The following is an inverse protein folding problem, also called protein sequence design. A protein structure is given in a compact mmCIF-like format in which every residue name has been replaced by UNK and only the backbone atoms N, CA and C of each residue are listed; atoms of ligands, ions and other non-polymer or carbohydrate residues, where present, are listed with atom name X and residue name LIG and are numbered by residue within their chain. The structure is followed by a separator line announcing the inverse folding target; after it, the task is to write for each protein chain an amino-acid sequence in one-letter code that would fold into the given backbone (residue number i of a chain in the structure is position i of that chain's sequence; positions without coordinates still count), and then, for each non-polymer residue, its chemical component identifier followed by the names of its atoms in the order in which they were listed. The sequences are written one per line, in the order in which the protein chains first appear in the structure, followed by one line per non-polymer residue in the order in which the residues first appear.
data_IF_628593897500
#
_entry.id   IF_628593897500
#
_cell.length_a   1.000
_cell.length_b   1.000
_cell.length_c   1.000
_cell.angle_alpha   90.00
_cell.angle_beta   90.00
_cell.angle_gamma   90.00
#
_symmetry.space_group_name_H-M   'P 1'
#
loop_
_entity.id
_entity.type
_entity.pdbx_description
1 polymer ?
#
# COMPACT_ATOMS: atom_id res chain seq x y z
N UNK A 1 -10.40 -74.55 -36.24
CA UNK A 1 -8.94 -73.45 -36.15
C UNK A 1 -9.46 -72.87 -35.18
N UNK A 2 -9.56 -72.93 -33.76
CA UNK A 2 -9.91 -72.25 -32.61
C UNK A 2 -8.54 -71.20 -32.25
N UNK A 3 -8.16 -69.86 -32.69
CA UNK A 3 -7.68 -69.10 -32.25
C UNK A 3 -7.58 -68.47 -30.89
N UNK A 4 -7.00 -68.62 -29.80
CA UNK A 4 -7.09 -67.89 -28.31
C UNK A 4 -7.57 -66.67 -28.41
N UNK A 5 -9.04 -66.85 -27.81
CA UNK A 5 -9.26 -65.19 -27.40
C UNK A 5 -8.55 -64.92 -25.87
N UNK A 6 -7.73 -65.08 -25.67
CA UNK A 6 -6.57 -64.75 -24.61
C UNK A 6 -5.21 -64.00 -25.25
N UNK A 7 -5.02 -64.28 -26.45
CA UNK A 7 -4.01 -63.30 -27.49
C UNK A 7 -4.58 -61.85 -27.60
N UNK A 8 -6.06 -62.06 -27.63
CA UNK A 8 -6.90 -60.62 -28.31
C UNK A 8 -7.00 -59.55 -27.62
N UNK A 9 -6.90 -60.40 -26.62
CA UNK A 9 -7.17 -59.47 -24.74
C UNK A 9 -5.71 -58.82 -24.80
N UNK A 10 -4.81 -59.71 -24.84
CA UNK A 10 -3.43 -59.01 -24.36
C UNK A 10 -2.64 -58.15 -25.73
N UNK A 11 -3.21 -58.36 -27.37
CA UNK A 11 -2.68 -57.16 -28.10
C UNK A 11 -3.44 -55.98 -27.97
N UNK A 12 -4.94 -56.22 -27.16
CA UNK A 12 -5.94 -54.76 -27.26
C UNK A 12 -4.72 -54.39 -25.92
N UNK A 13 -4.77 -54.74 -24.75
CA UNK A 13 -3.64 -54.17 -23.58
C UNK A 13 -2.63 -53.72 -24.00
N UNK A 14 -1.99 -53.82 -24.33
CA UNK A 14 -0.52 -53.62 -24.93
C UNK A 14 -0.68 -52.20 -26.43
N UNK A 15 -1.84 -52.84 -26.96
CA UNK A 15 -2.29 -50.72 -27.45
C UNK A 15 -2.51 -50.01 -26.93
N UNK A 16 -3.02 -50.41 -25.53
CA UNK A 16 -3.75 -49.22 -24.24
C UNK A 16 -2.48 -48.88 -23.91
N UNK A 17 -1.74 -49.89 -23.59
CA UNK A 17 -0.58 -49.32 -22.75
C UNK A 17 0.29 -48.88 -23.22
N UNK A 18 0.90 -48.99 -25.09
CA UNK A 18 2.12 -48.57 -25.37
C UNK A 18 1.58 -46.79 -25.98
N UNK A 19 -0.48 -46.97 -26.55
CA UNK A 19 -0.66 -45.73 -26.69
C UNK A 19 -0.70 -44.72 -25.49
N UNK A 20 -0.92 -44.98 -23.84
CA UNK A 20 -0.73 -44.37 -23.16
C UNK A 20 0.41 -43.91 -22.96
N UNK A 21 1.66 -44.51 -23.16
CA UNK A 21 3.14 -44.17 -22.92
C UNK A 21 3.68 -43.17 -23.78
N UNK A 22 2.99 -43.59 -25.24
CA UNK A 22 2.74 -41.98 -26.47
C UNK A 22 2.14 -40.53 -25.95
N UNK A 23 1.35 -40.99 -25.57
CA UNK A 23 0.34 -39.87 -25.10
C UNK A 23 1.45 -39.15 -23.72
N UNK A 24 1.97 -39.83 -22.96
CA UNK A 24 1.98 -39.53 -21.58
C UNK A 24 3.52 -38.73 -21.93
N UNK A 25 4.06 -39.25 -23.10
CA UNK A 25 5.38 -38.86 -23.38
C UNK A 25 5.19 -37.28 -23.97
N UNK A 26 4.18 -36.95 -24.80
CA UNK A 26 3.67 -35.91 -25.64
C UNK A 26 3.72 -35.40 -24.23
N UNK A 27 2.83 -35.36 -23.70
CA UNK A 27 1.95 -34.35 -22.39
C UNK A 27 3.27 -33.68 -21.38
N UNK A 28 4.11 -35.00 -21.56
CA UNK A 28 5.45 -34.51 -20.79
C UNK A 28 5.92 -33.09 -21.55
N UNK A 29 6.52 -33.15 -23.07
CA UNK A 29 6.87 -32.45 -23.96
C UNK A 29 6.13 -30.89 -23.62
N UNK A 30 4.95 -31.16 -24.42
CA UNK A 30 4.17 -30.23 -24.04
C UNK A 30 4.02 -29.25 -22.62
N UNK A 31 4.21 -29.83 -21.72
CA UNK A 31 3.98 -29.30 -20.59
C UNK A 31 5.53 -28.70 -20.02
N UNK A 32 7.01 -29.54 -20.96
CA UNK A 32 8.21 -28.42 -20.74
C UNK A 32 8.15 -27.31 -21.29
N UNK A 33 7.26 -27.50 -22.79
CA UNK A 33 7.31 -26.64 -23.34
C UNK A 33 6.60 -25.28 -22.86
N UNK A 34 5.64 -25.39 -22.52
CA UNK A 34 4.93 -24.44 -21.28
C UNK A 34 5.69 -23.77 -20.33
N UNK A 35 6.58 -24.58 -19.45
CA UNK A 35 7.24 -24.48 -18.54
C UNK A 35 8.42 -23.29 -19.17
N UNK A 36 8.83 -23.62 -20.22
CA UNK A 36 9.63 -22.84 -20.70
C UNK A 36 9.14 -21.38 -21.21
N UNK A 37 8.32 -21.26 -21.95
CA UNK A 37 7.36 -19.79 -22.18
C UNK A 37 7.27 -19.56 -20.49
N UNK A 38 6.78 -19.86 -19.50
CA UNK A 38 6.51 -19.44 -17.92
C UNK A 38 7.32 -18.72 -17.63
N UNK A 39 8.47 -19.48 -17.60
CA UNK A 39 9.96 -19.02 -17.08
C UNK A 39 10.72 -17.83 -18.03
N UNK A 40 10.45 -17.96 -19.30
CA UNK A 40 10.97 -16.84 -20.01
C UNK A 40 9.73 -15.15 -19.57
N UNK A 41 8.43 -15.80 -19.47
CA UNK A 41 7.19 -14.44 -19.06
C UNK A 41 7.43 -13.78 -18.13
N UNK A 42 7.53 -15.12 -17.01
CA UNK A 42 7.55 -14.45 -15.64
C UNK A 42 9.14 -14.92 -14.69
N UNK A 43 9.81 -15.46 -15.53
CA UNK A 43 10.79 -15.79 -14.71
C UNK A 43 10.55 -16.67 -13.08
N UNK A 44 11.42 -16.66 -12.23
CA UNK A 44 11.58 -17.00 -10.86
C UNK A 44 9.96 -17.06 -10.61
N UNK A 45 9.34 -16.34 -10.42
CA UNK A 45 8.40 -15.69 -10.00
C UNK A 45 6.62 -16.60 -10.63
N UNK A 46 6.97 -17.15 -12.11
CA UNK A 46 6.12 -18.48 -13.14
C UNK A 46 6.34 -19.45 -12.18
N UNK A 47 6.81 -20.22 -11.47
CA UNK A 47 6.76 -21.65 -10.58
C UNK A 47 6.30 -21.40 -9.33
N UNK A 48 5.66 -19.83 -8.93
CA UNK A 48 4.76 -19.75 -7.79
C UNK A 48 3.55 -19.89 -8.17
N UNK A 49 2.98 -20.70 -7.16
CA UNK A 49 1.65 -20.67 -7.32
C UNK A 49 0.73 -19.93 -7.63
N UNK A 50 -0.07 -19.43 -8.69
CA UNK A 50 -1.06 -18.42 -8.28
C UNK A 50 -2.01 -18.12 -7.48
N UNK A 51 -1.49 -17.02 -6.53
CA UNK A 51 -2.42 -17.19 -5.37
C UNK A 51 -3.83 -16.22 -4.95
N UNK A 52 -3.82 -16.44 -6.21
CA UNK A 52 -5.43 -15.63 -6.79
C UNK A 52 -6.38 -16.28 -7.06
N UNK A 53 -7.60 -16.94 -6.09
CA UNK A 53 -8.49 -17.49 -6.63
C UNK A 53 -9.57 -16.43 -6.40
N UNK A 54 -9.16 -14.89 -7.28
CA UNK A 54 -10.38 -14.12 -7.09
C UNK A 54 -10.47 -13.57 -8.36
N UNK A 55 -11.43 -13.87 -8.91
CA UNK A 55 -11.92 -12.66 -10.02
C UNK A 55 -11.03 -11.60 -10.30
N UNK A 56 -10.36 -11.78 -11.25
CA UNK A 56 -9.19 -10.57 -11.85
C UNK A 56 -10.25 -9.32 -11.78
N UNK A 57 -11.02 -9.41 -12.29
CA UNK A 57 -11.67 -7.70 -12.97
C UNK A 57 -12.35 -7.45 -11.23
N UNK A 58 -12.61 -8.38 -10.67
CA UNK A 58 -13.30 -7.54 -9.46
C UNK A 58 -11.96 -7.27 -8.34
N UNK A 59 -10.81 -8.13 -8.26
CA UNK A 59 -9.74 -7.57 -7.71
C UNK A 59 -9.43 -6.41 -8.01
N UNK A 60 -8.82 -5.83 -9.64
CA UNK A 60 -8.38 -4.96 -10.33
C UNK A 60 -9.44 -3.85 -10.28
N UNK A 61 -10.17 -3.95 -9.98
CA UNK A 61 -11.68 -2.74 -9.75
C UNK A 61 -11.44 -2.42 -8.38
N UNK A 62 -11.66 -3.25 -7.05
CA UNK A 62 -11.43 -3.28 -5.75
C UNK A 62 -10.18 -2.59 -5.40
N UNK A 63 -9.22 -2.92 -6.25
CA UNK A 63 -7.70 -2.25 -5.94
C UNK A 63 -7.96 -0.12 -6.01
N UNK A 64 -8.20 -0.46 -7.70
CA UNK A 64 -8.27 0.92 -7.92
C UNK A 64 -9.09 1.90 -7.33
N UNK A 65 -10.17 1.11 -6.88
CA UNK A 65 -11.23 1.95 -5.89
C UNK A 65 -10.92 2.52 -4.49
N UNK A 66 -9.90 1.49 -4.01
CA UNK A 66 -9.54 1.76 -2.75
C UNK A 66 -8.34 2.67 -3.13
N UNK A 67 -7.45 2.57 -3.96
CA UNK A 67 -6.26 3.31 -4.40
C UNK A 67 -6.76 4.90 -4.22
N UNK A 68 -7.83 4.86 -5.45
CA UNK A 68 -8.64 6.60 -5.81
C UNK A 68 -9.17 6.61 -4.21
N UNK A 69 -10.23 6.10 -3.44
CA UNK A 69 -10.47 6.08 -2.25
C UNK A 69 -9.79 7.43 -1.04
N UNK A 70 -8.53 6.12 -1.25
CA UNK A 70 -7.34 6.56 -0.09
C UNK A 70 -6.64 8.17 -0.34
N UNK A 71 -6.76 8.08 -1.79
CA UNK A 71 -6.07 9.70 -2.36
C UNK A 71 -6.79 10.35 -1.87
N UNK A 72 -8.35 10.85 -2.31
CA UNK A 72 -9.45 11.69 -1.99
C UNK A 72 -9.74 12.02 -0.63
N UNK A 73 -9.37 10.81 0.45
CA UNK A 73 -9.50 11.08 1.68
C UNK A 73 -7.89 11.85 1.96
N UNK A 74 -7.05 11.28 1.74
CA UNK A 74 -5.69 12.39 2.29
C UNK A 74 -5.68 13.30 1.84
N UNK A 75 -6.53 13.94 0.22
CA UNK A 75 -6.59 15.57 0.20
C UNK A 75 -7.54 16.52 0.76
N UNK A 76 -8.87 15.66 1.49
CA UNK A 76 -9.53 15.82 2.01
C UNK A 76 -8.99 16.13 3.56
N UNK A 77 -8.52 15.43 3.87
CA UNK A 77 -8.30 15.77 5.48
C UNK A 77 -6.58 16.52 5.59
N UNK A 78 -5.88 16.82 4.35
CA UNK A 78 -5.06 17.84 3.73
C UNK A 78 -5.77 19.38 3.71
N UNK A 79 -7.05 19.43 3.04
CA UNK A 79 -7.47 20.62 2.92
C UNK A 79 -8.07 20.93 4.44
N UNK A 80 -8.83 19.92 5.14
CA UNK A 80 -9.54 20.36 6.37
C UNK A 80 -8.08 21.07 7.47
N UNK A 81 -6.82 20.55 7.14
CA UNK A 81 -5.80 20.91 8.07
C UNK A 81 -5.08 22.32 7.61
N UNK A 82 -5.28 22.56 6.33
CA UNK A 82 -5.18 24.36 5.93
C UNK A 82 -6.62 25.46 6.29
N UNK A 83 -7.74 24.65 6.28
CA UNK A 83 -8.50 25.73 6.68
C UNK A 83 -8.74 25.49 8.06
N UNK A 84 -8.38 24.98 8.78
CA UNK A 84 -8.39 24.78 10.61
C UNK A 84 -7.40 25.57 11.03
N UNK A 85 -6.08 25.62 9.85
CA UNK A 85 -4.90 26.45 10.34
C UNK A 85 -5.21 27.86 10.13
N UNK A 86 -6.05 27.93 8.85
CA UNK A 86 -6.22 29.99 8.51
C UNK A 86 -7.25 30.04 9.23
N UNK A 87 -7.95 29.39 9.95
CA UNK A 87 -9.31 29.69 11.23
C UNK A 87 -8.52 30.28 12.43
N UNK A 88 -7.22 29.62 12.37
CA UNK A 88 -6.17 29.88 13.65
C UNK A 88 -5.55 31.30 13.59
N UNK A 89 -5.28 31.38 12.21
CA UNK A 89 -4.42 32.66 12.03
C UNK A 89 -5.45 33.92 11.99
N UNK A 90 -7.01 33.77 11.30
CA UNK A 90 -7.74 34.67 11.60
C UNK A 90 -8.12 35.03 13.22
N UNK A 91 -8.10 34.16 13.84
CA UNK A 91 -8.56 34.42 14.92
C UNK A 91 -7.47 34.98 15.88
N UNK A 92 -6.27 34.97 15.83
CA UNK A 92 -5.23 35.29 16.66
C UNK A 92 -5.02 36.74 16.04
N UNK A 93 -4.34 37.10 14.48
CA UNK A 93 -4.34 38.17 14.20
C UNK A 93 -5.93 39.46 14.70
N UNK A 94 -7.04 38.92 14.65
CA UNK A 94 -8.15 39.40 15.49
C UNK A 94 -8.00 39.90 16.91
N UNK A 95 -6.93 38.69 17.59
CA UNK A 95 -7.08 38.67 18.58
C UNK A 95 -5.65 40.10 19.34
N UNK A 96 -4.81 39.61 19.00
CA UNK A 96 -3.95 41.48 18.59
C UNK A 96 -4.65 42.28 18.06
N UNK A 97 -5.55 42.43 17.02
CA UNK A 97 -5.80 43.93 17.29
C UNK A 97 -6.99 44.45 18.24
N UNK A 98 -7.26 43.61 19.07
CA UNK A 98 -8.22 44.16 20.10
C UNK A 98 -7.68 44.69 21.25
N UNK A 99 -6.03 43.81 21.44
CA UNK A 99 -5.19 44.18 21.86
C UNK A 99 -4.18 45.71 21.64
N UNK A 100 -4.20 46.02 20.63
CA UNK A 100 -3.50 47.04 20.53
C UNK A 100 -4.45 48.48 20.52
N UNK A 101 -5.82 47.82 20.10
CA UNK A 101 -6.70 49.20 20.75
C UNK A 101 -7.14 49.37 21.52
N UNK A 102 -6.92 48.85 22.73
CA UNK A 102 -7.06 48.97 24.00
C UNK A 102 -6.19 49.55 25.32
N UNK A 103 -4.91 50.24 24.57
CA UNK A 103 -4.08 50.78 25.29
C UNK A 103 -4.27 52.31 25.80
N UNK A 104 -4.39 51.85 27.44
CA UNK A 104 -4.64 53.42 28.09
C UNK A 104 -3.42 54.17 28.23
N UNK A 105 -3.85 54.98 27.41
CA UNK A 105 -3.31 56.04 28.03
C UNK A 105 -2.32 56.63 29.06
N UNK A 106 -1.06 55.89 29.36
CA UNK A 106 -0.44 55.77 31.01
C UNK A 106 -0.01 57.51 30.63
N UNK A 107 -0.67 58.57 31.62
CA UNK A 107 -0.04 59.26 32.39
C UNK A 107 1.08 59.37 33.42
N UNK A 108 2.13 60.15 33.55
CA UNK A 108 2.93 60.40 34.45
C UNK A 108 3.89 58.94 35.09
N UNK A 109 4.84 59.37 35.71
CA UNK A 109 5.79 60.84 36.57
C UNK A 109 6.98 60.32 36.53
N UNK A 110 8.03 60.81 36.30
CA UNK A 110 8.99 61.33 36.43
C UNK A 110 9.65 61.37 38.40
N UNK A 111 10.27 60.23 38.79
CA UNK A 111 11.13 60.74 40.07
C UNK A 111 12.30 59.63 39.59
N UNK A 112 13.51 60.07 40.20
CA UNK A 112 14.51 59.83 40.20
C UNK A 112 15.00 58.87 41.47
N UNK A 113 16.07 57.99 41.33
CA UNK A 113 16.85 57.70 42.31
C UNK A 113 17.69 55.75 42.47
N UNK A 114 19.28 56.19 42.09
CA UNK A 114 20.07 55.54 41.89
C UNK A 114 19.98 54.60 43.08
N UNK A 115 20.66 53.00 43.19
CA UNK A 115 21.61 52.88 43.79
C UNK A 115 21.16 51.59 44.58
N UNK A 116 22.05 50.67 45.15
CA UNK A 116 21.81 49.11 45.44
C UNK A 116 21.68 48.40 44.79
N UNK A 117 22.47 47.62 43.65
CA UNK A 117 22.69 46.76 43.55
C UNK A 117 23.43 45.86 45.37
N UNK A 118 23.20 45.06 45.02
CA UNK A 118 23.93 43.76 46.08
C UNK A 118 22.47 42.61 46.84
N UNK A 119 22.21 41.74 45.97
CA UNK A 119 22.03 40.53 46.48
C UNK A 119 21.60 39.11 45.27
N UNK A 120 22.50 38.35 44.67
CA UNK A 120 22.95 37.56 45.14
C UNK A 120 21.77 36.22 44.07
N UNK A 121 22.83 36.00 43.54
CA UNK A 121 23.70 34.83 42.90
C UNK A 121 22.64 33.64 43.06
N UNK A 122 22.62 32.89 42.10
CA UNK A 122 23.01 31.50 42.11
C UNK A 122 22.11 30.70 43.08
N UNK A 123 21.27 29.46 41.76
CA UNK A 123 21.47 28.02 41.87
C UNK A 123 19.98 27.40 41.14
N UNK A 124 20.56 27.27 39.99
CA UNK A 124 20.55 26.53 39.49
C UNK A 124 20.79 24.85 40.47
N UNK A 125 19.33 24.03 40.95
CA UNK A 125 19.48 22.71 40.69
C UNK A 125 18.29 21.47 40.19
#
# INVERSE_FOLDING_TARGET
MSTNKNEEEKLSSINNDDEMDRLARQILLEEAKRHKIRAETQGALGWKKPTLVTNRKFLRNTLISNAVHNINKNEQEKQQRIKSMMHRKQNDSKYQQKRSNTSPSRKKHDFNDDELSSKRMKKEK
#
